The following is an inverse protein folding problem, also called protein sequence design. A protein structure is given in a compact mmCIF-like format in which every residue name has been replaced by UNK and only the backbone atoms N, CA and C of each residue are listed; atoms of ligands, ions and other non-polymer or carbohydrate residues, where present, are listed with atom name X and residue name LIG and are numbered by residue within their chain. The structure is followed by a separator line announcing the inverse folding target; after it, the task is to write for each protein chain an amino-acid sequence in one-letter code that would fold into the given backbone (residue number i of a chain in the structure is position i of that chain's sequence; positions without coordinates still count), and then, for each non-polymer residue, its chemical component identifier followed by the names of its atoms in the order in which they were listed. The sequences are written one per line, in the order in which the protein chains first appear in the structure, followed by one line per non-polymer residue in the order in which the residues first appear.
data_IF_141595846937
#
_entry.id   IF_141595846937
#
_cell.length_a   1.000
_cell.length_b   1.000
_cell.length_c   1.000
_cell.angle_alpha   90.00
_cell.angle_beta   90.00
_cell.angle_gamma   90.00
#
_symmetry.space_group_name_H-M   'P 1'
#
loop_
_entity.id
_entity.type
_entity.pdbx_description
1 polymer ?
#
# COMPACT_ATOMS: atom_id res chain seq x y z
N UNK A 1 -10.18 3.62 5.42
CA UNK A 1 -8.88 4.26 4.73
C UNK A 1 -8.92 5.66 3.84
N UNK A 2 -10.27 6.07 2.96
CA UNK A 2 -10.60 6.97 2.17
C UNK A 2 -10.03 7.91 3.11
N UNK A 3 -10.84 8.59 3.90
CA UNK A 3 -10.59 9.59 4.80
C UNK A 3 -8.79 9.41 5.12
N UNK A 4 -8.35 8.53 5.76
CA UNK A 4 -6.93 9.15 5.90
C UNK A 4 -6.21 9.19 4.34
N UNK A 5 -6.72 8.43 3.41
CA UNK A 5 -5.78 9.32 2.13
C UNK A 5 -6.05 10.45 1.95
N UNK A 6 -7.01 11.25 1.96
CA UNK A 6 -7.78 12.20 2.05
C UNK A 6 -6.73 13.41 2.92
N UNK A 7 -6.91 12.46 3.76
CA UNK A 7 -5.83 13.56 5.30
C UNK A 7 -4.85 13.93 4.74
N UNK A 8 -3.59 13.05 4.39
CA UNK A 8 -2.78 12.63 3.34
C UNK A 8 -2.06 13.50 2.54
N UNK A 9 -3.12 13.54 1.44
CA UNK A 9 -3.52 14.48 0.73
C UNK A 9 -3.36 16.37 0.51
N UNK A 10 -4.25 15.93 1.87
CA UNK A 10 -4.55 17.63 2.33
C UNK A 10 -2.98 18.39 2.78
N UNK A 11 -2.69 17.17 3.70
CA UNK A 11 -1.72 17.99 4.39
C UNK A 11 -0.38 17.98 3.59
N UNK A 12 -0.51 16.81 2.56
CA UNK A 12 0.84 17.46 1.56
C UNK A 12 0.60 18.62 0.25
N UNK A 13 -0.79 18.55 0.34
CA UNK A 13 -0.88 20.12 -0.54
C UNK A 13 -0.53 21.50 0.02
N UNK A 14 -1.01 21.34 1.13
CA UNK A 14 -1.14 22.46 2.06
C UNK A 14 0.26 22.92 2.69
N UNK A 15 0.51 21.66 3.18
CA UNK A 15 1.99 21.65 3.81
C UNK A 15 3.18 21.39 3.29
N UNK A 16 2.74 20.61 2.38
CA UNK A 16 4.18 19.59 2.20
C UNK A 16 4.84 18.47 3.17
N UNK A 17 3.44 17.80 3.69
CA UNK A 17 3.93 16.78 5.10
C UNK A 17 3.84 15.82 4.19
N UNK A 18 4.69 14.34 4.75
CA UNK A 18 4.10 13.12 4.21
C UNK A 18 4.62 12.63 5.57
N UNK A 19 3.78 11.60 5.50
CA UNK A 19 3.62 11.01 6.65
C UNK A 19 4.78 9.55 7.43
N UNK A 20 5.05 9.20 6.25
CA UNK A 20 6.55 8.48 6.62
C UNK A 20 6.36 6.93 6.91
N UNK A 21 5.27 6.95 7.82
CA UNK A 21 4.73 5.63 7.89
C UNK A 21 3.50 4.95 8.26
N UNK A 22 2.70 4.80 6.76
CA UNK A 22 2.06 4.32 6.69
C UNK A 22 1.72 2.99 7.02
N UNK A 23 0.64 2.83 7.82
CA UNK A 23 0.76 1.12 8.43
C UNK A 23 -0.76 0.71 8.91
N UNK A 24 -1.21 -0.17 9.38
CA UNK A 24 -2.30 -0.04 9.83
C UNK A 24 -2.62 0.26 11.60
N UNK A 25 -1.67 -0.04 11.53
CA UNK A 25 -1.57 0.55 12.97
C UNK A 25 -1.94 2.48 13.45
N UNK A 26 -1.79 2.84 12.27
CA UNK A 26 -2.08 4.53 11.94
C UNK A 26 -2.70 5.03 11.38
N UNK A 27 -3.79 4.42 10.94
CA UNK A 27 -5.06 4.59 10.56
C UNK A 27 -6.35 4.08 11.42
N UNK A 28 -6.65 4.61 12.47
CA UNK A 28 -7.83 4.61 13.36
C UNK A 28 -9.28 4.34 12.29
N UNK A 29 -10.08 3.83 13.04
CA UNK A 29 -11.31 3.83 12.46
C UNK A 29 -12.31 4.48 14.04
N UNK A 30 -13.05 5.69 13.24
CA UNK A 30 -13.65 6.17 14.43
C UNK A 30 -15.14 5.12 14.36
N UNK A 31 -15.98 5.58 15.60
CA UNK A 31 -17.84 5.03 15.58
C UNK A 31 -18.18 5.05 14.84
N UNK A 32 -18.36 6.04 13.38
CA UNK A 32 -18.60 6.40 12.49
C UNK A 32 -18.27 5.83 11.06
N UNK A 33 -17.43 4.36 11.09
CA UNK A 33 -16.33 4.29 10.26
C UNK A 33 -15.52 5.44 9.55
N UNK A 34 -15.51 6.83 9.97
CA UNK A 34 -14.53 7.08 9.78
C UNK A 34 -13.38 6.73 9.55
N UNK A 35 -12.39 7.30 8.75
CA UNK A 35 -11.04 6.57 8.59
C UNK A 35 -9.89 7.96 9.52
N UNK A 36 -9.20 7.95 10.72
CA UNK A 36 -8.23 8.99 11.08
C UNK A 36 -6.27 8.34 10.89
N UNK A 37 -6.20 9.40 9.95
CA UNK A 37 -4.83 9.00 9.70
C UNK A 37 -4.01 9.66 11.15
N UNK A 38 -2.75 8.83 12.29
CA UNK A 38 -2.49 9.70 13.28
C UNK A 38 -0.79 9.33 12.67
N UNK A 39 0.14 10.06 14.02
CA UNK A 39 0.98 9.65 14.36
C UNK A 39 2.10 10.57 13.04
N UNK A 40 1.82 11.90 12.47
CA UNK A 40 2.12 12.60 11.82
C UNK A 40 4.18 13.15 12.67
N UNK A 41 4.28 12.88 13.64
CA UNK A 41 5.88 13.06 14.09
C UNK A 41 6.63 12.76 13.78
N UNK A 42 6.63 11.93 12.61
CA UNK A 42 8.33 11.73 11.77
C UNK A 42 8.26 12.12 10.83
N UNK A 43 7.75 13.53 10.71
CA UNK A 43 8.31 14.70 10.09
C UNK A 43 9.25 15.83 10.44
N UNK A 44 10.99 14.89 10.09
CA UNK A 44 11.97 15.46 10.47
C UNK A 44 12.17 16.73 10.18
N UNK A 45 11.89 17.67 10.73
CA UNK A 45 12.52 18.78 10.80
C UNK A 45 14.35 18.87 10.86
N UNK A 46 15.12 18.24 9.66
CA UNK A 46 16.20 18.89 9.52
C UNK A 46 17.30 18.58 10.50
N UNK A 47 17.12 18.36 12.07
CA UNK A 47 18.21 18.93 12.87
C UNK A 47 18.74 17.88 13.24
N UNK A 48 18.52 16.21 12.77
CA UNK A 48 19.66 14.83 13.39
C UNK A 48 20.39 14.69 12.07
N UNK A 49 20.49 15.29 11.17
CA UNK A 49 21.53 14.96 10.09
C UNK A 49 22.84 14.83 10.62
N UNK A 50 23.41 15.02 11.32
CA UNK A 50 25.18 15.45 12.08
C UNK A 50 25.33 14.33 12.93
N UNK A 51 25.18 12.73 12.45
CA UNK A 51 25.65 11.81 13.43
C UNK A 51 25.76 10.70 12.09
N UNK A 52 26.85 9.48 12.11
CA UNK A 52 27.09 8.83 11.27
C UNK A 52 26.05 7.74 11.79
N UNK A 53 24.91 7.85 11.61
CA UNK A 53 23.58 6.78 11.90
C UNK A 53 23.48 5.61 11.26
N UNK A 54 23.65 4.28 11.38
CA UNK A 54 23.33 3.24 10.72
C UNK A 54 21.86 3.67 9.35
N UNK A 55 21.96 2.85 8.36
CA UNK A 55 21.08 2.99 7.46
C UNK A 55 19.81 2.64 8.10
N UNK A 56 19.52 1.54 8.59
CA UNK A 56 18.35 1.55 8.97
C UNK A 56 18.15 1.64 10.26
N UNK A 57 18.72 2.37 11.10
CA UNK A 57 18.53 3.71 12.06
C UNK A 57 17.44 4.93 11.65
N UNK A 58 18.00 5.19 10.07
CA UNK A 58 17.43 6.33 9.75
C UNK A 58 16.41 5.98 8.91
N UNK A 59 15.69 4.88 8.21
CA UNK A 59 14.81 4.46 7.81
C UNK A 59 13.48 4.20 7.84
N UNK A 60 12.82 5.58 7.82
CA UNK A 60 12.03 5.77 8.15
C UNK A 60 10.18 4.48 8.01
N UNK A 61 9.90 4.52 7.85
CA UNK A 61 8.47 3.44 8.17
C UNK A 61 8.33 1.76 8.47
N UNK A 62 6.77 1.40 8.19
CA UNK A 62 6.89 -0.31 8.53
C UNK A 62 7.27 -1.04 7.50
N UNK A 63 8.53 -2.04 7.64
CA UNK A 63 9.24 -2.69 6.65
C UNK A 63 7.66 -3.63 5.53
N UNK A 64 6.87 -3.96 5.98
CA UNK A 64 5.81 -4.92 5.64
C UNK A 64 5.26 -3.76 3.91
N UNK A 65 4.86 -2.42 4.71
CA UNK A 65 3.98 -1.91 3.97
C UNK A 65 5.00 -0.71 3.17
N UNK A 66 5.97 -0.66 3.63
CA UNK A 66 7.20 0.16 2.50
C UNK A 66 6.76 -0.36 1.03
N UNK A 67 7.46 0.79 0.29
CA UNK A 67 7.48 0.73 -1.16
C UNK A 67 8.72 -0.32 -1.54
N UNK A 68 8.83 -0.68 -2.80
CA UNK A 68 9.70 -1.65 -3.63
C UNK A 68 10.94 -0.31 -3.59
N UNK A 69 10.99 0.56 -3.74
CA UNK A 69 12.12 1.49 -4.12
C UNK A 69 13.08 1.79 -2.46
N UNK A 70 12.16 1.88 -1.49
CA UNK A 70 12.46 1.68 -0.11
C UNK A 70 12.75 0.46 0.07
N UNK A 71 12.64 -0.46 -0.23
CA UNK A 71 12.74 -1.92 0.34
C UNK A 71 13.80 -2.59 -0.60
N UNK A 72 13.90 -2.08 -1.54
CA UNK A 72 15.43 -3.00 -3.05
C UNK A 72 16.70 -1.88 -3.24
N UNK A 73 16.35 -0.68 -2.53
CA UNK A 73 17.16 0.36 -2.60
C UNK A 73 17.72 1.36 -1.45
N UNK A 74 17.89 0.86 0.09
CA UNK A 74 17.29 1.21 1.05
C UNK A 74 18.71 2.13 1.67
N UNK A 75 19.84 2.26 0.73
CA UNK A 75 21.12 2.89 0.91
C UNK A 75 20.47 4.54 0.18
N UNK A 76 19.93 4.36 -1.46
CA UNK A 76 19.25 5.46 -2.02
C UNK A 76 18.30 6.21 -1.52
N UNK A 77 17.23 5.05 -1.35
CA UNK A 77 15.85 5.71 -0.34
C UNK A 77 15.95 5.54 1.05
N UNK A 78 15.93 6.77 2.02
CA UNK A 78 15.83 6.55 3.71
C UNK A 78 14.65 6.68 3.58
N UNK A 79 13.70 7.95 3.26
CA UNK A 79 12.71 8.21 3.31
C UNK A 79 11.78 8.22 2.96
N UNK A 80 10.25 7.72 3.27
CA UNK A 80 9.24 7.48 1.66
C UNK A 80 8.89 9.21 1.53
N UNK A 81 8.77 9.32 0.32
CA UNK A 81 8.20 10.26 -0.26
C UNK A 81 6.88 10.22 -0.10
N UNK A 82 5.61 11.18 -1.14
CA UNK A 82 4.14 11.08 -1.35
C UNK A 82 4.14 9.73 -2.02
N UNK A 83 4.50 9.45 -3.04
CA UNK A 83 4.23 8.32 -4.04
C UNK A 83 4.63 6.91 -3.14
N UNK A 84 5.63 7.40 -2.44
CA UNK A 84 6.20 5.83 -1.31
C UNK A 84 4.99 5.64 -0.22
N UNK A 85 3.98 6.79 0.23
CA UNK A 85 2.84 6.67 0.91
C UNK A 85 1.57 6.13 0.42
N UNK A 86 1.68 6.36 -1.11
CA UNK A 86 0.38 5.48 -1.92
C UNK A 86 0.74 4.56 -2.22
N UNK A 87 1.77 3.86 -2.38
CA UNK A 87 2.30 2.74 -2.34
C UNK A 87 1.69 1.71 -1.39
N UNK A 88 2.27 2.36 0.17
CA UNK A 88 1.84 2.27 1.06
C UNK A 88 0.38 1.53 1.38
N UNK A 89 -0.41 2.22 0.77
CA UNK A 89 -1.84 2.28 1.37
C UNK A 89 -2.43 1.23 0.64
N UNK A 90 -1.65 0.93 -0.93
CA UNK A 90 -1.93 -0.41 -1.96
C UNK A 90 -1.50 -1.37 -1.45
N UNK A 91 -0.14 -1.65 -0.79
CA UNK A 91 0.04 -2.78 0.08
C UNK A 91 -0.97 -3.03 1.23
N UNK A 92 -1.40 -1.90 2.04
CA UNK A 92 -1.52 -2.64 3.08
C UNK A 92 -3.50 -3.05 2.49
N UNK A 93 -4.05 -2.54 1.46
CA UNK A 93 -5.42 -3.27 0.85
C UNK A 93 -4.49 -4.16 0.00
N UNK A 94 -3.99 -5.03 -0.08
CA UNK A 94 -3.47 -6.12 -1.10
C UNK A 94 -3.21 -7.12 0.25
N UNK A 95 -2.69 -6.52 1.64
CA UNK A 95 -2.34 -7.38 2.46
C UNK A 95 -3.71 -7.85 3.30
N UNK A 96 -4.85 -6.85 3.68
CA UNK A 96 -6.03 -7.15 3.85
C UNK A 96 -6.69 -7.93 3.05
N UNK A 97 -6.44 -7.73 1.44
CA UNK A 97 -7.29 -8.73 0.93
C UNK A 97 -6.92 -10.41 0.78
N UNK A 98 -5.62 -10.39 1.19
CA UNK A 98 -4.65 -11.80 1.26
C UNK A 98 -5.23 -12.49 2.66
N UNK A 99 -5.43 -11.21 3.57
CA UNK A 99 -5.34 -12.46 5.06
C UNK A 99 -7.09 -12.10 5.24
N UNK A 100 -7.93 -11.60 4.91
CA UNK A 100 -9.42 -11.52 5.14
C UNK A 100 -9.87 -11.55 3.93
N UNK A 101 -9.77 -11.67 2.61
CA UNK A 101 -10.46 -11.63 1.66
C UNK A 101 -10.92 -12.72 1.15
N UNK A 102 -12.42 -12.98 0.59
CA UNK A 102 -12.75 -14.35 -0.04
C UNK A 102 -12.56 -14.72 -1.18
N UNK A 103 -11.42 -16.05 -1.26
CA UNK A 103 -10.68 -16.09 -2.37
C UNK A 103 -11.43 -17.55 -2.64
N UNK A 104 -11.44 -17.78 -3.46
CA UNK A 104 -11.90 -18.89 -4.54
C UNK A 104 -10.91 -19.80 -4.70
N UNK A 105 -11.13 -21.17 -4.03
CA UNK A 105 -9.95 -22.20 -4.70
C UNK A 105 -8.75 -22.29 -3.63
N UNK A 106 -8.32 -21.09 -3.05
CA UNK A 106 -6.84 -21.85 -1.98
C UNK A 106 -7.03 -21.74 -0.59
N UNK A 107 -6.74 -22.63 -0.20
CA UNK A 107 -6.19 -23.23 1.08
C UNK A 107 -5.68 -22.11 1.44
N UNK A 108 -6.16 -22.11 3.07
CA UNK A 108 -5.59 -21.45 4.43
C UNK A 108 -3.98 -21.51 3.55
N UNK A 109 -3.09 -22.76 3.98
CA UNK A 109 -1.35 -22.56 3.42
C UNK A 109 -0.86 -21.84 2.59
N UNK A 110 -1.78 -21.90 1.64
CA UNK A 110 -1.16 -21.39 0.69
C UNK A 110 -0.87 -19.42 1.13
N UNK A 111 -2.38 -18.88 1.59
CA UNK A 111 -2.96 -17.66 1.33
C UNK A 111 -1.23 -17.39 2.56
N UNK A 112 -1.43 -18.08 3.82
CA UNK A 112 -0.29 -18.20 4.87
C UNK A 112 0.96 -17.77 3.72
N UNK A 113 1.38 -18.78 3.49
CA UNK A 113 2.59 -18.45 2.51
C UNK A 113 2.83 -17.63 1.44
N UNK A 114 1.84 -17.10 0.98
CA UNK A 114 1.84 -15.97 -0.12
C UNK A 114 2.18 -14.33 0.98
N UNK A 115 1.37 -14.44 2.13
CA UNK A 115 1.69 -13.48 2.78
C UNK A 115 2.55 -13.05 3.14
N UNK A 116 3.49 -14.80 4.10
CA UNK A 116 4.72 -14.40 4.31
C UNK A 116 5.91 -14.52 3.52
N UNK A 117 5.39 -14.33 2.07
CA UNK A 117 6.64 -14.12 1.27
C UNK A 117 6.79 -13.00 0.90
N UNK A 118 5.64 -11.79 0.98
CA UNK A 118 5.51 -10.50 0.06
C UNK A 118 5.70 -9.40 1.44
N UNK A 119 5.37 -10.01 2.64
CA UNK A 119 5.00 -8.94 4.24
C UNK A 119 5.88 -9.50 5.12
N UNK A 120 6.19 -10.30 5.35
CA UNK A 120 7.44 -11.04 6.56
C UNK A 120 8.72 -11.31 6.25
N UNK A 121 8.90 -11.95 4.53
CA UNK A 121 10.09 -11.94 4.63
C UNK A 121 11.38 -10.86 3.90
N UNK A 122 12.52 -11.06 4.94
CA UNK A 122 13.40 -10.20 5.13
C UNK A 122 14.75 -10.59 4.50
N UNK A 123 15.66 -9.51 3.63
CA UNK A 123 16.96 -10.74 3.75
C UNK A 123 17.84 -9.73 4.23
N UNK A 124 18.91 -9.78 5.41
CA UNK A 124 19.75 -8.84 5.70
C UNK A 124 20.74 -9.15 4.94
N UNK A 125 21.78 -7.80 4.73
CA UNK A 125 22.95 -7.71 4.30
C UNK A 125 23.81 -7.16 4.88
N UNK A 126 24.84 -8.10 5.52
CA UNK A 126 25.95 -7.06 6.37
C UNK A 126 27.01 -6.43 5.93
N UNK A 127 27.29 -6.26 4.95
CA UNK A 127 28.57 -5.42 4.51
C UNK A 127 27.62 -3.88 4.58
N UNK A 128 26.34 -3.55 3.80
CA UNK A 128 25.33 -2.95 3.73
C UNK A 128 24.68 -2.05 5.27
N UNK A 129 24.94 -3.52 6.53
CA UNK A 129 23.92 -3.40 7.72
C UNK A 129 22.77 -3.25 7.13
N UNK A 130 22.00 -2.94 6.23
CA UNK A 130 20.66 -3.01 5.81
C UNK A 130 19.53 -3.96 5.67
N UNK A 131 18.46 -4.21 5.79
CA UNK A 131 17.26 -4.98 5.72
C UNK A 131 16.23 -4.59 4.22
N UNK A 132 16.30 -5.72 2.92
CA UNK A 132 16.19 -5.73 1.84
C UNK A 132 14.99 -6.64 1.92
N UNK A 133 13.81 -6.20 1.21
CA UNK A 133 12.73 -6.59 0.97
C UNK A 133 12.22 -6.13 -0.25
N UNK A 134 11.19 -6.59 -1.24
CA UNK A 134 10.55 -6.55 -2.15
C UNK A 134 10.39 -7.15 -3.36
N UNK A 135 11.44 -8.32 -3.44
CA UNK A 135 10.92 -9.40 -4.84
C UNK A 135 10.05 -9.56 -5.02
N UNK A 136 9.11 -10.36 -3.68
CA UNK A 136 7.95 -10.42 -4.74
C UNK A 136 7.02 -9.63 -4.93
N UNK A 137 7.02 -8.38 -3.96
CA UNK A 137 6.24 -7.45 -4.41
C UNK A 137 6.35 -6.78 -5.52
N UNK A 138 7.26 -6.74 -6.14
CA UNK A 138 7.53 -6.40 -7.24
C UNK A 138 7.38 -7.41 -8.69
N UNK A 139 7.52 -8.62 -8.25
CA UNK A 139 7.51 -9.47 -8.99
C UNK A 139 5.19 -9.86 -9.04
N UNK A 140 4.53 -9.20 -8.45
CA UNK A 140 3.28 -9.24 -8.22
C UNK A 140 3.23 -7.84 -8.94
N UNK A 141 3.57 -7.03 -9.07
CA UNK A 141 3.44 -5.45 -9.91
C UNK A 141 3.74 -6.24 -11.24
N UNK A 142 4.29 -6.59 -11.57
CA UNK A 142 4.89 -6.91 -12.84
C UNK A 142 4.31 -7.92 -13.36
N UNK A 143 3.49 -9.09 -12.85
CA UNK A 143 2.50 -10.44 -13.12
C UNK A 143 0.77 -9.72 -12.94
N UNK A 144 0.96 -8.59 -12.34
CA UNK A 144 -0.49 -8.29 -12.22
C UNK A 144 -0.76 -9.05 -11.13
N UNK A 145 -0.39 -9.28 -10.19
CA UNK A 145 -0.88 -10.79 -9.27
C UNK A 145 -2.39 -10.34 -8.89
N UNK A 146 -3.13 -9.29 -8.41
CA UNK A 146 -4.25 -8.78 -8.24
C UNK A 146 -5.13 -9.31 -9.14
N UNK A 147 -4.84 -8.86 -10.47
CA UNK A 147 -5.71 -9.60 -12.14
C UNK A 147 -5.92 -10.91 -12.26
N UNK A 148 -4.46 -11.32 -12.06
CA UNK A 148 -4.22 -12.74 -12.35
C UNK A 148 -4.11 -14.28 -11.52
N UNK A 149 -4.07 -13.92 -10.45
CA UNK A 149 -3.91 -14.95 -9.49
C UNK A 149 -4.73 -14.77 -8.21
N UNK A 150 -4.83 -13.48 -7.44
CA UNK A 150 -5.01 -12.95 -6.04
C UNK A 150 -6.14 -13.96 -5.92
N UNK A 151 -7.45 -14.85 -7.18
CA UNK A 151 -8.38 -15.15 -6.74
C UNK A 151 -8.97 -14.41 -5.78
N UNK A 152 -9.38 -13.26 -5.24
CA UNK A 152 -10.56 -12.80 -4.83
C UNK A 152 -11.59 -12.81 -5.56
N UNK A 153 -12.96 -12.79 -5.20
CA UNK A 153 -14.23 -13.29 -5.32
C UNK A 153 -14.09 -11.62 -6.03
N UNK A 154 -15.07 -11.30 -7.54
CA UNK A 154 -15.50 -10.04 -8.15
C UNK A 154 -16.03 -9.72 -7.10
N UNK A 155 -15.99 -8.23 -7.50
CA UNK A 155 -16.36 -7.18 -6.91
C UNK A 155 -15.88 -5.43 -7.05
N UNK A 156 -16.73 -4.61 -6.18
CA UNK A 156 -15.68 -3.35 -5.82
C UNK A 156 -14.49 -3.18 -5.25
N UNK A 157 -14.41 -4.21 -4.41
CA UNK A 157 -13.32 -4.50 -3.79
C UNK A 157 -11.83 -4.52 -4.56
N UNK A 158 -12.40 -5.71 -4.82
CA UNK A 158 -11.40 -6.81 -6.14
C UNK A 158 -10.93 -5.41 -7.27
N UNK A 159 -12.33 -4.43 -7.92
CA UNK A 159 -11.95 -3.74 -8.58
C UNK A 159 -11.04 -2.63 -8.12
N UNK A 160 -11.06 -2.00 -7.10
CA UNK A 160 -10.32 -1.35 -6.43
C UNK A 160 -8.89 -1.37 -6.64
N UNK A 161 -8.55 -2.46 -5.99
CA UNK A 161 -7.19 -3.35 -5.87
C UNK A 161 -6.64 -3.24 -7.41
N UNK A 162 -7.29 -3.75 -8.29
CA UNK A 162 -6.94 -3.85 -9.79
C UNK A 162 -6.30 -2.51 -10.24
N UNK A 163 -7.51 -1.52 -9.73
CA UNK A 163 -7.36 0.08 -10.66
C UNK A 163 -5.74 0.33 -10.23
N UNK A 164 -5.69 0.05 -8.50
CA UNK A 164 -4.64 0.76 -7.74
C UNK A 164 -3.22 0.01 -8.15
N UNK A 165 -3.33 -1.52 -8.72
CA UNK A 165 -2.04 -2.27 -8.98
C UNK A 165 -1.41 -1.57 -10.17
N UNK A 166 -2.81 -1.30 -11.64
CA UNK A 166 -2.09 -0.96 -13.00
C UNK A 166 -1.69 0.57 -12.56
N UNK A 167 -1.46 1.79 -11.60
CA UNK A 167 -1.19 2.77 -11.33
C UNK A 167 0.09 2.61 -10.69
N UNK A 168 0.22 1.92 -9.46
CA UNK A 168 1.52 1.24 -8.64
C UNK A 168 2.41 0.99 -9.65
N UNK A 169 2.38 0.05 -10.84
CA UNK A 169 3.18 -1.15 -11.25
C UNK A 169 3.59 -0.10 -12.44
N UNK A 170 2.72 1.15 -12.67
CA UNK A 170 3.54 1.75 -13.98
C UNK A 170 4.53 2.88 -13.35
N UNK A 171 5.18 2.86 -12.11
CA UNK A 171 6.11 3.29 -11.45
C UNK A 171 7.37 2.29 -11.39
N UNK A 172 7.39 1.02 -12.01
CA UNK A 172 8.38 -0.35 -12.16
C UNK A 172 8.27 -0.62 -13.40
N UNK A 173 7.10 -0.11 -14.28
CA UNK A 173 7.10 -0.61 -15.45
C UNK A 173 8.56 0.23 -16.31
N UNK A 174 9.26 -0.71 -16.97
CA UNK A 174 10.39 0.32 -17.39
C UNK A 174 11.99 0.18 -16.86
N UNK A 175 12.12 -0.64 -15.70
CA UNK A 175 13.32 -0.80 -15.05
C UNK A 175 13.79 -2.08 -15.40
N UNK A 176 13.62 -2.67 -16.40
CA UNK A 176 14.24 -4.29 -17.42
C UNK A 176 14.72 -3.58 -18.61
N UNK A 177 13.18 -2.67 -19.12
CA UNK A 177 13.05 -2.60 -20.52
C UNK A 177 13.43 -1.07 -20.84
N UNK A 178 14.78 -0.64 -21.22
CA UNK A 178 15.74 0.50 -22.20
C UNK A 178 14.42 1.32 -22.81
N UNK A 179 14.38 2.67 -22.44
CA UNK A 179 13.32 3.50 -22.65
C UNK A 179 13.01 3.72 -24.01
N UNK A 180 13.86 2.86 -25.05
CA UNK A 180 13.39 2.27 -26.62
C UNK A 180 12.68 1.89 -26.79
N UNK A 181 11.84 0.59 -26.07
CA UNK A 181 10.38 0.10 -26.24
C UNK A 181 9.36 0.96 -26.08
N UNK A 182 9.28 2.05 -25.07
CA UNK A 182 8.32 3.23 -25.47
C UNK A 182 8.29 3.94 -26.59
N UNK A 183 9.23 4.27 -27.57
CA UNK A 183 9.19 4.33 -28.69
C UNK A 183 8.69 3.67 -29.71
N UNK A 184 8.48 2.65 -29.53
CA UNK A 184 7.69 1.30 -30.07
C UNK A 184 6.62 0.92 -30.26
N UNK A 185 5.90 1.51 -28.74
CA UNK A 185 4.19 0.94 -28.17
C UNK A 185 3.42 1.87 -29.39
N UNK A 186 2.55 0.90 -29.32
CA UNK A 186 1.24 1.89 -30.02
C UNK A 186 1.00 3.11 -29.38
N UNK A 187 0.63 4.00 -30.18
CA UNK A 187 0.14 5.21 -29.61
C UNK A 187 -0.47 5.19 -28.23
N UNK A 188 -1.88 4.51 -28.22
CA UNK A 188 -2.73 4.06 -27.57
C UNK A 188 -1.97 3.78 -25.71
N UNK A 189 -1.11 2.66 -25.94
CA UNK A 189 -0.18 2.31 -25.23
C UNK A 189 0.72 3.40 -23.94
N UNK A 190 0.72 3.98 -24.93
CA UNK A 190 2.23 5.04 -24.44
C UNK A 190 1.01 5.89 -23.91
N UNK A 191 -0.19 6.38 -24.68
CA UNK A 191 -0.80 7.71 -23.75
C UNK A 191 -1.35 7.10 -22.60
N UNK A 192 -2.02 5.70 -22.41
CA UNK A 192 -2.15 4.72 -20.89
C UNK A 192 -1.04 4.71 -19.78
N UNK A 193 -0.12 4.12 -20.40
CA UNK A 193 1.14 4.50 -19.56
C UNK A 193 2.12 6.03 -18.88
N UNK A 194 1.90 7.14 -19.89
CA UNK A 194 1.89 8.29 -19.37
C UNK A 194 1.07 9.03 -18.42
N UNK A 195 -0.47 8.47 -18.85
CA UNK A 195 -1.45 8.91 -18.13
C UNK A 195 -1.61 8.34 -16.34
N UNK A 196 -0.92 6.94 -16.73
CA UNK A 196 -0.84 6.80 -15.18
C UNK A 196 0.88 6.84 -14.19
N UNK A 197 1.63 7.11 -14.99
CA UNK A 197 2.83 7.35 -14.67
C UNK A 197 2.19 9.26 -14.08
N UNK A 198 1.62 9.86 -14.94
CA UNK A 198 1.23 11.25 -14.42
C UNK A 198 0.08 11.41 -12.59
N UNK A 199 -0.54 9.99 -12.76
CA UNK A 199 -1.26 9.65 -11.76
C UNK A 199 -0.85 9.47 -10.38
N UNK A 200 0.63 9.09 -10.38
CA UNK A 200 1.06 9.08 -9.05
C UNK A 200 1.96 10.47 -8.04
N UNK A 201 1.60 11.43 -9.29
CA UNK A 201 1.79 12.68 -8.37
C UNK A 201 0.38 13.32 -7.89
N UNK A 202 -0.51 12.64 -7.60
CA UNK A 202 -1.88 12.74 -6.87
C UNK A 202 -2.37 11.76 -6.10
N UNK A 203 -3.13 12.31 -5.49
CA UNK A 203 -4.19 10.79 -4.98
C UNK A 203 -5.91 11.17 -5.36
N UNK A 204 -6.19 12.09 -5.93
CA UNK A 204 -7.52 12.35 -6.26
C UNK A 204 -8.02 11.21 -7.01
N UNK A 205 -7.43 10.68 -7.97
CA UNK A 205 -8.07 9.50 -8.80
C UNK A 205 -7.62 8.36 -7.77
N UNK A 206 -7.08 7.92 -6.68
CA UNK A 206 -7.19 6.97 -5.55
C UNK A 206 -8.32 6.97 -4.81
N UNK A 207 -8.43 8.42 -4.21
CA UNK A 207 -9.78 8.66 -3.57
C UNK A 207 -11.08 8.79 -4.07
N UNK A 208 -11.10 8.83 -5.78
CA UNK A 208 -12.47 8.13 -6.65
C UNK A 208 -12.36 6.79 -6.61
N UNK A 209 -11.51 6.00 -6.95
CA UNK A 209 -11.67 5.11 -6.59
C UNK A 209 -12.30 4.40 -5.64
N UNK A 210 -11.68 4.82 -4.18
CA UNK A 210 -12.40 4.82 -3.09
C UNK A 210 -13.58 4.77 -3.50
N UNK A 211 -14.27 6.09 -3.52
CA UNK A 211 -15.58 6.32 -3.32
C UNK A 211 -16.30 5.90 -4.37
N UNK A 212 -15.46 5.40 -5.10
CA UNK A 212 -16.83 4.60 -5.85
C UNK A 212 -16.91 3.00 -5.37
N UNK A 213 -15.64 2.67 -5.34
CA UNK A 213 -15.99 1.61 -4.27
C UNK A 213 -16.80 1.07 -3.05
N UNK A 214 -16.71 1.96 -2.12
CA UNK A 214 -17.66 2.56 -1.04
C UNK A 214 -19.08 2.50 -1.33
N UNK A 215 -19.06 3.59 -2.77
CA UNK A 215 -21.06 3.61 -2.71
C UNK A 215 -20.90 2.33 -3.39
N UNK A 216 -20.26 1.56 -4.28
CA UNK A 216 -20.54 0.56 -5.05
C UNK A 216 -21.24 -0.63 -4.29
N UNK A 217 -19.90 -1.02 -2.97
CA UNK A 217 -20.61 -1.97 -1.56
C UNK A 217 -21.69 -1.47 -0.98
N UNK A 218 -22.11 -0.21 -0.74
CA UNK A 218 -22.84 0.06 -0.28
C UNK A 218 -24.26 -0.69 -1.07
N UNK A 219 -24.29 -0.94 -1.91
CA UNK A 219 -25.67 -1.00 -3.00
C UNK A 219 -25.28 -3.03 -2.81
N UNK A 220 -24.43 -3.63 -2.78
CA UNK A 220 -24.36 -4.97 -2.17
C UNK A 220 -24.78 -5.45 -1.03
N UNK A 221 -25.67 -6.24 -0.80
CA UNK A 221 -25.86 -6.97 0.28
C UNK A 221 -25.07 -7.46 1.10
N UNK A 222 -25.55 -7.29 2.40
CA UNK A 222 -24.77 -7.67 3.55
C UNK A 222 -23.61 -8.64 3.73
N UNK A 223 -24.37 -9.79 3.16
CA UNK A 223 -24.03 -11.22 3.25
C UNK A 223 -22.83 -11.64 2.09
N UNK A 224 -22.79 -10.48 0.79
CA UNK A 224 -22.26 -10.89 -0.17
C UNK A 224 -20.99 -10.98 0.16
N UNK A 225 -20.10 -11.92 -0.37
CA UNK A 225 -18.70 -12.43 -0.55
C UNK A 225 -17.92 -11.20 -0.96
N UNK A 226 -18.18 -10.27 -1.82
CA UNK A 226 -17.76 -8.78 -2.32
C UNK A 226 -17.21 -8.06 -1.26
N UNK A 227 -17.90 -8.32 0.18
CA UNK A 227 -17.72 -7.45 1.53
C UNK A 227 -16.62 -7.87 2.27
N UNK A 228 -15.88 -7.00 2.72
CA UNK A 228 -15.00 -8.19 3.87
C UNK A 228 -15.26 -7.42 5.27
N UNK A 229 -16.47 -7.75 5.55
CA UNK A 229 -16.95 -7.44 7.19
C UNK A 229 -16.81 -8.44 8.02
N UNK A 230 -15.24 -8.48 8.81
CA UNK A 230 -14.96 -9.16 9.61
C UNK A 230 -14.26 -8.19 10.94
N UNK A 231 -15.22 -8.42 11.92
CA UNK A 231 -14.98 -7.52 13.18
C UNK A 231 -13.72 -7.69 14.11
N UNK A 232 -12.82 -7.01 13.65
CA UNK A 232 -12.01 -7.87 14.53
C UNK A 232 -11.42 -7.27 16.47
N UNK A 233 -12.18 -8.43 16.99
CA UNK A 233 -11.81 -7.91 18.27
C UNK A 233 -10.25 -8.23 18.53
N UNK A 234 -9.29 -7.36 19.02
CA UNK A 234 -8.57 -7.19 19.45
C UNK A 234 -8.32 -6.86 20.84
N UNK A 235 -8.31 -8.08 21.45
CA UNK A 235 -8.14 -8.12 22.85
C UNK A 235 -6.17 -7.44 23.37
N UNK A 236 -6.33 -5.96 23.56
CA UNK A 236 -5.38 -5.53 24.28
C UNK A 236 -5.77 -5.77 25.55
N UNK A 237 -4.40 -6.96 25.75
CA UNK A 237 -3.72 -7.02 27.55
C UNK A 237 -3.39 -6.40 28.23
N UNK A 238 -3.48 -4.97 27.87
CA UNK A 238 -3.25 -3.65 29.14
C UNK A 238 -4.40 -2.66 29.07
N UNK A 239 -4.70 -2.49 30.08
CA UNK A 239 -5.63 -1.62 30.56
C UNK A 239 -7.11 -1.10 29.83
N UNK A 240 -8.04 -2.24 29.80
CA UNK A 240 -9.45 -2.56 29.69
C UNK A 240 -10.25 -1.77 28.66
N UNK A 241 -9.38 -0.87 27.84
CA UNK A 241 -10.37 -0.33 26.74
C UNK A 241 -10.45 -1.13 25.19
N UNK A 242 -11.90 -1.50 25.03
CA UNK A 242 -11.76 -2.29 23.85
C UNK A 242 -11.89 -1.51 22.74
N UNK A 243 -10.58 -1.12 22.14
CA UNK A 243 -10.42 -0.82 20.55
C UNK A 243 -11.33 -1.31 19.78
N UNK A 244 -12.34 -1.40 19.03
CA UNK A 244 -12.92 -1.91 18.18
C UNK A 244 -12.28 -1.73 17.02
N UNK A 245 -11.28 -2.46 15.60
CA UNK A 245 -11.03 -2.38 14.65
C UNK A 245 -12.46 -2.59 13.62
N UNK A 246 -12.76 -1.67 12.39
CA UNK A 246 -13.66 -1.80 11.48
C UNK A 246 -13.45 -1.86 10.06
N UNK A 247 -13.20 -2.52 9.47
CA UNK A 247 -12.55 -2.85 8.39
C UNK A 247 -14.01 -3.29 7.67
N UNK A 248 -14.58 -2.06 6.75
CA UNK A 248 -15.35 -1.76 5.66
C UNK A 248 -14.35 -2.27 4.45
#
# INVERSE_FOLDING_TARGET
MKDALFAHQKLHEEAGIVHRDISPSHILIGERSEGFLVDWDDDATSETQNRPVQVDETRMGTFEFMSINLLSEPTIFQHPNFVDNLESFYHILSWLALVWGNHDGYYFAVHSKIVSLRYDRRTYDYPTNCRYGSSYKLSDLYRRFTQQVLGLAPGPFRDLLVDMEEVMASRYDGIDDKEADLKHLQFGVKRRYKSRKDMLNNSDWMLARFAKAAHDLSLVEPESTARIDRLLHVHGTCHGERLMYYLV
#
